data_IF_936892708717
#
_entry.id   IF_936892708717
#
_cell.length_a   1.000
_cell.length_b   1.000
_cell.length_c   1.000
_cell.angle_alpha   90.00
_cell.angle_beta   90.00
_cell.angle_gamma   90.00
#
_symmetry.space_group_name_H-M   'P 1'
#
loop_
_entity.id
_entity.type
_entity.pdbx_description
1 polymer ?
#
# COMPACT_ATOMS: atom_id res chain seq x y z
N UNK A 1 14.92 16.50 7.03
CA UNK A 1 13.22 16.60 6.94
C UNK A 1 13.13 14.78 6.08
N UNK A 2 12.39 14.36 7.01
CA UNK A 2 11.59 12.68 6.33
C UNK A 2 10.92 13.02 4.98
N UNK A 3 10.81 13.03 4.08
CA UNK A 3 10.14 13.37 2.88
C UNK A 3 9.36 12.03 3.12
N UNK A 4 7.68 12.40 3.56
CA UNK A 4 6.93 10.97 3.71
C UNK A 4 6.59 10.28 2.16
N UNK A 5 7.17 9.70 1.40
CA UNK A 5 6.71 9.16 0.49
C UNK A 5 5.59 8.42 0.15
N UNK A 6 4.64 8.56 -0.81
CA UNK A 6 3.69 7.57 -1.03
C UNK A 6 3.58 6.11 -0.74
N UNK A 7 4.90 5.64 -0.92
CA UNK A 7 5.08 4.05 -0.49
C UNK A 7 5.04 4.20 0.67
N UNK A 8 5.63 5.19 1.68
CA UNK A 8 5.93 4.96 2.87
C UNK A 8 4.44 5.10 3.66
N UNK A 9 3.68 6.12 3.10
CA UNK A 9 1.89 6.11 3.27
C UNK A 9 1.30 4.50 3.54
N UNK A 10 1.33 4.30 2.39
CA UNK A 10 0.84 2.66 1.85
C UNK A 10 1.63 1.84 2.82
N UNK A 11 2.99 1.51 2.61
CA UNK A 11 3.31 0.72 4.19
C UNK A 11 3.14 1.03 5.55
N UNK A 12 2.83 2.38 6.16
CA UNK A 12 1.67 2.73 7.09
C UNK A 12 1.17 1.82 7.50
N UNK A 13 0.26 2.47 6.25
CA UNK A 13 -1.42 2.15 5.99
C UNK A 13 -1.77 0.08 6.14
N UNK A 14 -0.74 0.04 5.21
CA UNK A 14 -0.64 -1.81 5.26
C UNK A 14 -0.23 -2.45 6.77
N UNK A 15 0.45 -1.35 7.51
CA UNK A 15 1.05 -2.33 8.94
C UNK A 15 -0.14 -1.89 9.86
N UNK A 16 -1.26 -1.04 9.94
CA UNK A 16 -2.18 -0.46 10.75
C UNK A 16 -3.41 -1.72 10.20
N UNK A 17 -3.48 -1.97 8.98
CA UNK A 17 -4.82 -2.98 8.96
C UNK A 17 -4.08 -4.72 8.94
N UNK A 18 -2.63 -4.76 9.00
CA UNK A 18 -2.07 -6.27 9.23
C UNK A 18 -2.31 -6.27 10.47
N UNK A 19 -2.17 -5.31 11.58
CA UNK A 19 -1.92 -5.51 13.04
C UNK A 19 -3.66 -5.24 13.44
N UNK A 20 -4.14 -4.52 13.20
CA UNK A 20 -5.80 -4.48 13.00
C UNK A 20 -6.49 -4.40 11.72
N UNK A 21 -7.23 -5.64 11.75
CA UNK A 21 -7.81 -6.66 10.40
C UNK A 21 -9.47 -5.21 10.07
N UNK A 22 -10.06 -5.16 11.48
CA UNK A 22 -11.03 -4.39 11.64
C UNK A 22 -10.84 -2.70 10.93
N UNK A 23 -9.53 -2.62 10.93
CA UNK A 23 -9.44 -0.84 9.80
C UNK A 23 -9.58 -1.32 8.58
N UNK A 24 -10.71 -1.88 8.19
CA UNK A 24 -11.33 -1.91 6.60
C UNK A 24 -11.20 -0.49 5.81
N UNK A 25 -10.76 0.77 6.74
CA UNK A 25 -10.32 2.18 5.85
C UNK A 25 -8.84 2.16 5.85
N UNK A 26 -7.96 1.25 6.29
CA UNK A 26 -6.52 1.27 5.78
C UNK A 26 -6.79 1.15 4.05
N UNK A 27 -7.38 0.31 3.83
CA UNK A 27 -7.47 -0.49 2.28
C UNK A 27 -8.03 0.22 1.62
N UNK A 28 -9.23 1.34 2.08
CA UNK A 28 -9.28 1.98 0.98
C UNK A 28 -8.54 2.99 0.84
N UNK A 29 -7.84 3.02 1.81
CA UNK A 29 -7.02 4.48 1.77
C UNK A 29 -5.76 4.18 0.77
N UNK A 30 -5.47 3.13 1.06
CA UNK A 30 -4.33 2.37 0.28
C UNK A 30 -4.62 2.71 -1.09
N UNK A 31 -6.06 1.72 -1.72
CA UNK A 31 -6.23 2.07 -3.17
C UNK A 31 -6.42 3.19 -3.52
N UNK A 32 -6.85 4.52 -2.38
CA UNK A 32 -7.09 5.52 -2.96
C UNK A 32 -5.82 6.49 -3.52
N UNK A 33 -4.40 6.04 -2.75
CA UNK A 33 -3.01 6.51 -2.60
C UNK A 33 -2.32 5.73 -4.12
N UNK A 34 -3.25 4.32 -4.35
CA UNK A 34 -2.26 3.78 -5.38
C UNK A 34 -2.93 4.75 -6.32
N UNK A 35 -3.98 4.32 -6.64
CA UNK A 35 -4.73 5.47 -7.91
C UNK A 35 -4.42 6.92 -7.84
N UNK A 36 -4.53 7.49 -6.97
CA UNK A 36 -3.37 8.59 -6.67
C UNK A 36 -1.68 8.95 -7.79
N UNK A 37 -1.50 7.89 -7.37
CA UNK A 37 0.37 7.90 -7.71
C UNK A 37 0.67 6.79 -8.56
N UNK A 38 -0.49 6.29 -9.80
CA UNK A 38 0.27 5.21 -10.31
C UNK A 38 1.36 5.50 -11.43
N UNK A 39 1.21 6.81 -11.56
CA UNK A 39 2.41 6.81 -12.70
C UNK A 39 3.74 7.61 -11.76
N UNK A 40 3.99 7.51 -10.71
CA UNK A 40 4.84 7.63 -9.90
C UNK A 40 5.68 7.03 -8.82
N UNK A 41 4.64 5.78 -8.96
CA UNK A 41 4.53 4.70 -7.43
C UNK A 41 5.91 4.00 -7.88
N UNK A 42 6.74 3.62 -7.04
CA UNK A 42 8.02 2.62 -7.00
C UNK A 42 7.51 1.27 -6.80
N UNK A 43 7.21 0.66 -7.73
CA UNK A 43 6.52 -0.59 -7.59
C UNK A 43 7.62 -2.01 -6.62
N UNK A 44 9.19 -1.55 -6.74
CA UNK A 44 9.48 -2.70 -6.22
C UNK A 44 9.70 -2.23 -4.90
N UNK A 45 9.41 -0.87 -4.31
CA UNK A 45 9.45 -0.90 -2.95
C UNK A 45 8.37 -0.81 -2.58
N UNK A 46 7.45 -1.02 -3.04
CA UNK A 46 5.77 -1.42 -2.39
C UNK A 46 6.00 -2.62 -2.55
N UNK A 47 6.55 -3.36 -3.10
CA UNK A 47 6.67 -4.87 -2.97
C UNK A 47 7.56 -5.82 -2.28
N UNK A 48 8.59 -4.80 -2.06
CA UNK A 48 9.02 -5.40 -0.91
C UNK A 48 8.59 -4.59 0.90
N UNK A 49 7.55 -3.57 0.47
CA UNK A 49 6.86 -3.26 2.28
C UNK A 49 5.77 -4.19 2.30
N UNK A 50 5.21 -5.05 1.05
CA UNK A 50 4.06 -5.93 1.44
C UNK A 50 4.51 -7.25 1.24
N UNK A 51 5.71 -7.34 0.69
CA UNK A 51 6.57 -8.78 1.75
C UNK A 51 6.58 -9.09 2.60
N UNK A 52 7.02 -8.00 3.71
CA UNK A 52 7.56 -7.47 5.30
C UNK A 52 6.39 -8.67 5.99
N UNK A 53 4.85 -8.28 5.23
CA UNK A 53 4.09 -8.43 5.85
C UNK A 53 3.54 -9.59 4.98
N UNK A 54 3.78 -10.67 4.16
CA UNK A 54 3.45 -11.73 3.59
C UNK A 54 2.31 -11.50 2.64
N UNK A 55 2.16 -10.55 2.43
CA UNK A 55 0.86 -9.82 1.96
C UNK A 55 1.17 -9.59 -0.01
N UNK A 56 1.74 -9.80 -0.74
CA UNK A 56 2.38 -9.85 -1.85
C UNK A 56 1.33 -10.06 -2.79
N UNK A 57 0.36 -11.25 -2.88
CA UNK A 57 -1.10 -11.03 -3.32
C UNK A 57 -1.91 -10.20 -3.25
N UNK A 58 -2.19 -9.32 -2.20
CA UNK A 58 -2.96 -8.39 -1.94
C UNK A 58 -2.45 -7.04 -3.04
N UNK A 59 -1.31 -7.25 -3.18
CA UNK A 59 -0.81 -5.83 -3.77
C UNK A 59 -1.19 -6.44 -5.39
N UNK A 60 -0.80 -7.60 -5.69
CA UNK A 60 -1.33 -7.98 -7.28
C UNK A 60 -3.07 -7.51 -7.23
N UNK A 61 -3.76 -7.93 -6.04
CA UNK A 61 -5.12 -7.69 -6.56
C UNK A 61 -5.52 -6.14 -6.04
N UNK A 62 -5.01 -5.53 -5.59
CA UNK A 62 -5.11 -4.14 -5.36
C UNK A 62 -4.80 -3.31 -6.76
N UNK A 63 -3.25 -3.42 -7.33
CA UNK A 63 -2.86 -2.95 -8.82
C UNK A 63 -3.93 -3.35 -9.97
N UNK A 64 -4.20 -4.69 -9.74
CA UNK A 64 -5.22 -4.97 -10.85
C UNK A 64 -6.72 -4.07 -10.53
N UNK A 65 -7.21 -3.76 -9.29
CA UNK A 65 -8.55 -3.38 -8.93
C UNK A 65 -8.24 -1.84 -9.40
N UNK A 66 -7.42 -1.01 -9.31
CA UNK A 66 -6.90 0.15 -9.71
C UNK A 66 -6.97 0.97 -11.05
N UNK A 67 -6.22 -0.41 -11.99
CA UNK A 67 -5.82 -0.24 -13.43
C UNK A 67 -7.12 0.38 -14.29
#
# INVERSE_FOLDING_TARGET
MSVVTPEGLIAFKLQGWVNDSRRTQDLEDIRALLRANQGTLRLDDLRDYFRLFGREDLLDKLLNEVR
#
